data_IF_753044615584
#
_entry.id   IF_753044615584
#
_cell.length_a   1.000
_cell.length_b   1.000
_cell.length_c   1.000
_cell.angle_alpha   90.00
_cell.angle_beta   90.00
_cell.angle_gamma   90.00
#
_symmetry.space_group_name_H-M   'P 1'
#
loop_
_entity.id
_entity.type
_entity.pdbx_description
1 polymer ?
#
# COMPACT_ATOMS: atom_id res chain seq x y z
N UNK A 1 6.94 16.72 10.29
CA UNK A 1 7.70 15.44 9.37
C UNK A 1 7.65 16.76 8.08
N UNK A 2 9.42 16.81 7.37
CA UNK A 2 9.78 17.41 6.79
C UNK A 2 8.95 16.67 5.39
N UNK A 3 8.96 17.93 4.77
CA UNK A 3 7.92 17.78 3.43
C UNK A 3 8.45 16.69 2.17
N UNK A 4 9.96 16.32 2.25
CA UNK A 4 10.70 15.67 1.88
C UNK A 4 11.41 14.46 1.97
N UNK A 5 11.38 13.98 3.43
CA UNK A 5 11.91 13.30 3.76
C UNK A 5 10.66 11.88 2.92
N UNK A 6 11.32 10.64 2.59
CA UNK A 6 10.70 9.83 2.13
C UNK A 6 10.25 9.11 3.29
N UNK A 7 9.05 8.24 3.56
CA UNK A 7 8.24 7.65 4.19
C UNK A 7 8.03 6.46 3.70
N UNK A 8 7.42 5.55 4.62
CA UNK A 8 6.17 4.32 3.87
C UNK A 8 4.94 4.45 4.28
N UNK A 9 4.36 4.38 3.47
CA UNK A 9 2.73 4.21 2.88
C UNK A 9 1.99 2.66 3.57
N UNK A 10 1.13 3.39 3.87
CA UNK A 10 -0.20 2.17 3.76
C UNK A 10 -1.17 2.45 2.63
N UNK A 11 -1.28 2.64 1.99
CA UNK A 11 -2.61 2.74 0.84
C UNK A 11 -3.48 1.43 1.42
N UNK A 12 -4.77 1.85 1.34
CA UNK A 12 -5.83 1.07 1.52
C UNK A 12 -7.21 1.23 0.52
N UNK A 13 -7.58 0.56 -0.05
CA UNK A 13 -8.72 1.02 -1.11
C UNK A 13 -10.51 0.13 -0.31
N UNK A 14 -11.06 0.66 -0.46
CA UNK A 14 -12.90 0.10 -0.77
C UNK A 14 -13.19 0.31 -1.88
N UNK A 15 -13.78 -0.91 -2.87
CA UNK A 15 -14.06 -0.74 -4.11
C UNK A 15 -15.21 -1.01 -4.21
N UNK A 16 -16.56 -0.62 -4.36
CA UNK A 16 -17.56 -1.42 -4.38
C UNK A 16 -17.59 -2.01 -5.94
N UNK A 17 -17.40 -1.38 -6.82
CA UNK A 17 -16.92 -1.59 -8.75
C UNK A 17 -15.70 -2.63 -9.03
N UNK A 18 -16.51 -3.59 -9.41
CA UNK A 18 -15.53 -4.18 -9.91
C UNK A 18 -14.68 -3.89 -11.22
N UNK A 19 -15.12 -2.90 -11.88
CA UNK A 19 -14.25 -2.40 -13.41
C UNK A 19 -13.34 -1.72 -12.56
N UNK A 20 -13.77 -0.22 -11.97
CA UNK A 20 -13.53 0.40 -11.28
C UNK A 20 -12.05 -0.30 -10.63
N UNK A 21 -12.25 -1.42 -9.29
CA UNK A 21 -11.33 -1.79 -8.75
C UNK A 21 -10.06 -2.57 -9.62
N UNK A 22 -10.54 -3.02 -10.82
CA UNK A 22 -9.28 -3.94 -11.56
C UNK A 22 -8.67 -2.44 -12.63
N UNK A 23 -9.25 -1.29 -12.70
CA UNK A 23 -8.49 -0.15 -13.13
C UNK A 23 -7.17 -0.04 -12.11
N UNK A 24 -8.14 0.49 -10.85
CA UNK A 24 -7.04 0.84 -10.04
C UNK A 24 -6.28 0.29 -9.90
N UNK A 25 -6.37 -1.25 -9.32
CA UNK A 25 -5.44 -2.17 -9.10
C UNK A 25 -3.99 -2.46 -10.23
N UNK A 26 -4.47 -2.31 -11.35
CA UNK A 26 -3.47 -2.41 -12.26
C UNK A 26 -2.53 -1.15 -12.45
N UNK A 27 -3.23 0.18 -11.79
CA UNK A 27 -2.78 1.56 -12.05
C UNK A 27 -1.56 1.01 -10.87
N UNK A 28 -2.02 0.88 -9.41
CA UNK A 28 -1.81 0.58 -8.13
C UNK A 28 -0.18 -0.10 -8.32
N UNK A 29 -0.17 -1.78 -9.00
CA UNK A 29 0.64 -2.24 -8.90
C UNK A 29 2.24 -1.56 -9.60
N UNK A 30 1.59 -0.58 -10.35
CA UNK A 30 3.37 -0.30 -10.70
C UNK A 30 3.81 0.91 -9.79
N UNK A 31 3.13 1.44 -8.99
CA UNK A 31 3.42 2.42 -8.12
C UNK A 31 3.69 1.87 -6.90
N UNK A 32 3.51 0.88 -6.64
CA UNK A 32 3.17 0.11 -4.86
C UNK A 32 3.42 -1.10 -4.92
N UNK A 33 3.97 -1.21 -3.37
CA UNK A 33 3.83 -3.06 -3.95
C UNK A 33 2.76 -3.65 -3.17
N UNK A 34 1.84 -4.77 -3.54
CA UNK A 34 0.93 -5.42 -2.90
C UNK A 34 0.96 -5.75 -1.99
N UNK A 35 0.43 -5.79 -0.44
CA UNK A 35 0.44 -6.61 0.22
C UNK A 35 -0.62 -7.76 0.95
N UNK A 36 -1.97 -6.80 0.74
CA UNK A 36 -2.86 -8.21 0.72
C UNK A 36 -4.01 -7.17 -0.24
N UNK A 37 -4.75 -7.94 -0.69
CA UNK A 37 -6.05 -7.86 -1.83
C UNK A 37 -6.77 -6.19 -1.46
N UNK A 38 -6.39 -5.41 -1.05
CA UNK A 38 -7.38 -4.29 -0.91
C UNK A 38 -5.57 -3.14 -0.12
N UNK A 39 -4.65 -4.02 0.16
CA UNK A 39 -3.72 -2.97 0.97
C UNK A 39 -2.31 -3.41 0.14
N UNK A 40 -1.77 -2.18 0.22
CA UNK A 40 -0.47 -1.65 -0.74
C UNK A 40 0.01 -0.58 0.13
N UNK A 41 1.67 -0.86 -0.12
CA UNK A 41 3.05 -0.30 0.67
C UNK A 41 2.97 0.69 -0.80
N UNK A 42 3.75 1.75 0.06
CA UNK A 42 4.30 3.05 -1.04
C UNK A 42 5.20 3.38 -0.43
N UNK A 43 6.73 3.63 -1.15
CA UNK A 43 7.50 4.61 -0.60
C UNK A 43 7.81 5.80 -1.28
N UNK A 44 7.43 7.10 -0.59
CA UNK A 44 7.89 8.45 -0.84
C UNK A 44 7.72 9.53 0.19
N UNK A 45 8.01 10.71 -0.58
CA UNK A 45 7.66 11.89 0.45
C UNK A 45 6.46 12.06 0.20
N UNK A 46 5.54 12.73 1.11
CA UNK A 46 4.66 13.45 1.20
C UNK A 46 3.77 13.83 0.12
N UNK A 47 5.21 14.75 -0.79
CA UNK A 47 4.66 15.42 -1.82
C UNK A 47 3.97 13.94 -2.99
N UNK A 48 5.15 13.42 -3.01
CA UNK A 48 5.12 11.91 -4.22
C UNK A 48 3.09 11.28 -3.94
N UNK A 49 3.22 10.84 -2.42
CA UNK A 49 2.08 10.67 -1.64
C UNK A 49 0.76 11.37 -2.27
N UNK A 50 0.89 12.72 -2.04
CA UNK A 50 -0.15 13.70 -2.54
C UNK A 50 -0.61 13.17 -3.92
N UNK A 51 0.49 13.54 -4.22
CA UNK A 51 0.69 13.30 -6.43
C UNK A 51 -0.59 12.02 -6.68
N UNK A 52 0.06 10.71 -6.38
CA UNK A 52 -0.21 9.52 -5.88
C UNK A 52 -1.96 9.33 -5.89
N UNK A 53 -2.39 10.15 -4.76
CA UNK A 53 -3.92 9.93 -4.49
C UNK A 53 -4.56 11.19 -5.41
N UNK A 54 -4.13 11.94 -5.48
CA UNK A 54 -4.25 12.71 -6.88
C UNK A 54 -5.05 12.34 -8.38
N UNK A 55 -3.73 10.93 -9.00
CA UNK A 55 -4.06 9.95 -9.91
C UNK A 55 -5.01 8.51 -9.50
N UNK A 56 -5.03 8.55 -8.21
CA UNK A 56 -6.35 7.74 -7.97
C UNK A 56 -7.67 8.00 -8.13
N UNK A 57 -7.56 9.60 -7.88
CA UNK A 57 -9.39 10.28 -7.77
C UNK A 57 -9.83 10.09 -9.14
N UNK A 58 -8.98 9.41 -10.34
CA UNK A 58 -9.27 9.52 -11.60
C UNK A 58 -9.82 7.83 -11.85
N UNK A 59 -9.40 7.51 -11.42
CA UNK A 59 -10.00 5.69 -11.21
C UNK A 59 -11.41 5.45 -10.30
N UNK A 60 -11.20 6.29 -9.37
CA UNK A 60 -12.64 5.99 -8.46
C UNK A 60 -13.42 6.94 -8.60
N UNK A 61 -14.90 6.46 -8.07
CA UNK A 61 -16.05 7.55 -7.54
C UNK A 61 -15.95 7.79 -5.76
N UNK A 62 -15.79 9.06 -5.82
CA UNK A 62 -15.67 9.54 -4.86
C UNK A 62 -16.98 9.48 -3.58
N UNK A 63 -18.03 9.16 -4.31
CA UNK A 63 -19.53 8.57 -3.92
C UNK A 63 -19.23 7.49 -3.02
N UNK A 64 -18.73 6.09 -3.84
CA UNK A 64 -19.27 4.68 -3.90
C UNK A 64 -17.66 4.07 -3.44
N UNK A 65 -16.48 5.26 -3.62
CA UNK A 65 -15.31 4.10 -3.31
C UNK A 65 -14.31 4.85 -2.00
N UNK A 66 -13.78 4.29 -1.17
CA UNK A 66 -12.70 4.61 -0.06
C UNK A 66 -11.37 4.55 -0.42
N UNK A 67 -10.44 5.66 -0.83
CA UNK A 67 -9.37 5.08 -0.40
C UNK A 67 -8.29 6.02 0.38
N UNK A 68 -7.55 5.06 1.59
CA UNK A 68 -6.85 5.92 2.37
C UNK A 68 -4.85 5.87 2.28
N UNK A 69 -4.47 6.62 2.96
CA UNK A 69 -3.20 6.85 2.85
C UNK A 69 -2.99 6.62 3.91
N UNK A 70 -1.99 6.12 4.86
CA UNK A 70 -1.73 6.00 6.18
C UNK A 70 -0.19 6.17 5.99
N UNK A 71 0.54 7.22 6.34
CA UNK A 71 1.85 7.16 6.98
C UNK A 71 2.64 6.57 7.72
N UNK A 72 3.28 5.67 7.46
CA UNK A 72 4.10 4.69 8.82
C UNK A 72 5.09 5.27 9.52
N UNK A 73 5.46 5.45 10.85
CA UNK A 73 6.48 5.64 11.60
C UNK A 73 7.71 4.97 10.86
N UNK A 74 9.11 5.29 11.31
CA UNK A 74 10.09 4.67 10.82
C UNK A 74 10.45 3.67 12.09
N UNK A 75 9.47 3.21 13.03
CA UNK A 75 9.95 2.07 13.39
C UNK A 75 8.17 1.55 13.27
N UNK A 76 8.16 0.44 13.45
CA UNK A 76 7.24 0.21 13.33
C UNK A 76 7.03 -1.76 13.60
N UNK A 77 6.38 -2.32 14.64
CA UNK A 77 6.09 -3.55 15.27
C UNK A 77 4.90 -4.03 14.50
N UNK A 78 5.18 -5.49 13.88
CA UNK A 78 4.00 -5.61 12.27
C UNK A 78 4.50 -7.09 12.99
N UNK A 79 2.80 -7.67 13.40
CA UNK A 79 2.04 -8.61 13.41
C UNK A 79 1.36 -9.03 12.60
N UNK A 80 1.65 -10.26 11.79
CA UNK A 80 0.69 -10.95 10.83
C UNK A 80 0.01 -12.28 11.57
N UNK A 81 -1.15 -12.29 11.05
CA UNK A 81 -2.09 -13.69 11.86
C UNK A 81 -2.48 -13.90 10.51
N UNK A 82 -2.72 -15.26 9.98
CA UNK A 82 -3.59 -15.94 8.58
C UNK A 82 -2.95 -16.34 7.65
N UNK A 83 -3.46 -16.64 6.42
CA UNK A 83 -2.84 -16.82 5.15
C UNK A 83 -2.09 -15.42 4.76
N UNK A 84 -0.96 -15.31 4.48
CA UNK A 84 -0.41 -14.43 3.77
C UNK A 84 -0.34 -14.87 2.17
N UNK A 85 -0.93 -14.43 1.13
CA UNK A 85 -0.38 -14.16 -0.23
C UNK A 85 1.24 -14.08 -1.03
N UNK A 86 1.82 -14.40 0.03
CA UNK A 86 3.51 -14.59 -0.73
C UNK A 86 3.45 -14.94 -1.50
N UNK A 87 3.84 -13.91 -2.89
CA UNK A 87 4.26 -14.84 -3.86
C UNK A 87 6.00 -15.90 -3.58
N UNK A 88 5.78 -16.49 -3.68
CA UNK A 88 7.33 -17.58 -3.20
C UNK A 88 8.86 -17.14 -3.83
N UNK A 89 9.12 -16.45 -2.71
CA UNK A 89 10.99 -15.84 -3.42
C UNK A 89 10.62 -14.37 -3.61
N UNK A 90 9.23 -13.97 -3.24
CA UNK A 90 9.25 -12.42 -3.34
C UNK A 90 9.69 -11.46 -1.66
N UNK A 91 10.68 -10.66 -1.80
CA UNK A 91 11.11 -10.03 -0.25
C UNK A 91 10.52 -8.79 -0.75
N UNK A 92 9.54 -7.94 0.30
CA UNK A 92 9.21 -6.62 0.13
C UNK A 92 10.53 -6.05 1.06
N UNK A 93 11.46 -5.17 0.13
CA UNK A 93 12.80 -4.42 0.22
C UNK A 93 12.28 -3.46 0.70
N UNK A 94 12.59 -2.82 1.40
CA UNK A 94 12.30 -1.18 1.93
C UNK A 94 13.88 -0.56 2.04
N UNK A 95 13.29 0.44 1.13
CA UNK A 95 14.83 1.84 2.25
C UNK A 95 14.32 2.64 3.25
N UNK A 96 12.86 2.75 3.31
CA UNK A 96 12.83 3.55 4.52
C UNK A 96 11.72 3.05 5.84
N UNK A 97 11.66 1.49 5.57
CA UNK A 97 10.84 0.77 6.24
C UNK A 97 11.75 -0.51 6.81
N UNK A 98 12.86 -1.54 7.00
CA UNK A 98 13.57 -2.55 6.40
C UNK A 98 12.49 -3.97 7.46
N UNK A 99 11.84 -3.37 8.14
CA UNK A 99 11.12 -4.60 8.69
C UNK A 99 10.12 -5.37 7.84
N UNK A 100 9.54 -4.07 6.96
CA UNK A 100 8.51 -4.58 5.89
C UNK A 100 8.39 -5.90 5.42
N UNK A 101 9.49 -6.37 5.02
CA UNK A 101 9.87 -8.05 4.60
C UNK A 101 8.23 -8.43 5.63
N UNK A 102 8.56 -8.37 6.65
CA UNK A 102 7.50 -9.11 7.86
C UNK A 102 5.59 -9.07 7.16
N UNK A 103 5.45 -8.20 6.43
CA UNK A 103 3.91 -8.09 6.34
C UNK A 103 3.93 -9.28 5.21
N UNK A 104 4.52 -9.26 4.28
CA UNK A 104 4.54 -10.37 3.17
C UNK A 104 4.62 -12.22 4.08
N UNK A 105 5.70 -11.79 5.02
CA UNK A 105 5.69 -13.34 5.67
C UNK A 105 4.50 -13.82 6.60
N UNK A 106 3.75 -14.87 5.86
CA UNK A 106 2.38 -15.82 6.44
C UNK A 106 3.49 -16.44 8.13
N UNK A 107 2.52 -16.02 8.88
CA UNK A 107 2.97 -16.47 10.24
C UNK A 107 2.07 -17.82 10.43
N UNK A 108 2.42 -18.59 10.19
CA UNK A 108 1.25 -19.85 10.55
C UNK A 108 1.41 -19.94 12.19
N UNK A 109 0.37 -19.87 12.39
CA UNK A 109 0.17 -20.15 14.11
C UNK A 109 -1.08 -20.83 14.08
#
# INVERSE_FOLDING_TARGET
MAMNAPCGWLVTYDIANPRRLARLHRFLVKQATPIQYSVFHFEGSPGEMGRLIKEIEAYIDPKADDVRAYALPTELSIDTYGKGKSIKGTSLLSACAPYLQKLLQATAK
#
